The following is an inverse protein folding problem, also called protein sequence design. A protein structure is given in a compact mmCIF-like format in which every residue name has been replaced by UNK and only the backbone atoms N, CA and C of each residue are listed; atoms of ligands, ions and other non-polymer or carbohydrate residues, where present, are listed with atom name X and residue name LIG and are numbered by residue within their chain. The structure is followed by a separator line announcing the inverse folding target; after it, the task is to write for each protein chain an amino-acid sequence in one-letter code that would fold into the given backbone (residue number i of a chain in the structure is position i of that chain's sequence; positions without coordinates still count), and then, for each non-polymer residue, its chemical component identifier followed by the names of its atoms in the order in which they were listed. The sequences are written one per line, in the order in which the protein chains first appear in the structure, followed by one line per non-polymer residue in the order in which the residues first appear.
data_IF_112202120028
#
_entry.id   IF_112202120028
#
_cell.length_a   1.000
_cell.length_b   1.000
_cell.length_c   1.000
_cell.angle_alpha   90.00
_cell.angle_beta   90.00
_cell.angle_gamma   90.00
#
_symmetry.space_group_name_H-M   'P 1'
#
loop_
_entity.id
_entity.type
_entity.pdbx_description
1 polymer ?
#
# COMPACT_ATOMS: atom_id res chain seq x y z
N UNK A 1 21.34 6.04 -10.87
CA UNK A 1 21.53 7.40 -10.84
C UNK A 1 19.88 8.36 -10.80
N UNK A 2 19.14 8.60 -12.12
CA UNK A 2 17.91 8.77 -12.34
C UNK A 2 16.91 8.47 -10.87
N UNK A 3 16.69 6.24 -11.06
CA UNK A 3 15.90 5.80 -10.25
C UNK A 3 16.69 6.18 -8.48
N UNK A 4 17.69 6.40 -8.23
CA UNK A 4 18.15 6.55 -6.95
C UNK A 4 18.03 8.03 -6.81
N UNK A 5 17.53 9.37 -7.15
CA UNK A 5 17.46 10.58 -6.83
C UNK A 5 15.68 10.56 -6.70
N UNK A 6 15.15 9.61 -8.04
CA UNK A 6 13.91 9.43 -7.18
C UNK A 6 13.41 8.75 -6.18
N UNK A 7 14.27 8.03 -5.62
CA UNK A 7 14.42 7.08 -4.07
C UNK A 7 14.21 7.64 -2.69
N UNK A 8 15.31 8.57 -3.38
CA UNK A 8 15.65 9.39 -2.07
C UNK A 8 14.69 10.45 -1.21
N UNK A 9 14.12 11.29 -2.55
CA UNK A 9 12.94 11.97 -1.95
C UNK A 9 11.50 11.16 -1.98
N UNK A 10 11.56 10.37 -2.85
CA UNK A 10 9.84 9.63 -2.37
C UNK A 10 10.17 7.88 -2.88
N UNK A 11 11.02 7.04 -1.75
CA UNK A 11 11.23 5.97 -1.36
C UNK A 11 9.89 5.15 -1.29
N UNK A 12 8.79 5.10 -1.61
CA UNK A 12 7.76 4.14 -2.00
C UNK A 12 7.03 4.51 -3.09
N UNK A 13 7.63 5.06 -4.12
CA UNK A 13 7.19 5.35 -5.32
C UNK A 13 8.46 4.70 -5.93
N UNK A 14 9.45 4.07 -6.00
CA UNK A 14 9.57 3.76 -7.12
C UNK A 14 10.63 2.45 -5.97
N UNK A 15 10.81 0.91 -6.67
CA UNK A 15 11.25 -0.04 -6.56
C UNK A 15 12.90 -0.18 -7.20
N UNK A 16 13.49 0.50 -6.27
CA UNK A 16 15.66 0.57 -7.22
C UNK A 16 16.09 -0.88 -7.38
N UNK A 17 15.40 -1.78 -7.19
CA UNK A 17 16.01 -3.25 -7.25
C UNK A 17 15.58 -3.73 -8.79
N UNK A 18 14.71 -2.90 -9.67
CA UNK A 18 14.01 -3.33 -11.00
C UNK A 18 14.80 -1.91 -11.76
N UNK A 19 15.88 -1.65 -12.11
CA UNK A 19 16.83 -0.54 -12.35
C UNK A 19 18.06 -1.45 -12.15
N UNK A 20 18.60 -2.34 -12.80
CA UNK A 20 19.82 -2.76 -13.21
C UNK A 20 20.86 -1.93 -14.12
N UNK A 21 21.89 -1.43 -13.72
CA UNK A 21 23.02 -0.55 -14.52
C UNK A 21 23.30 -1.45 -15.77
N UNK A 22 23.32 -0.48 -16.73
CA UNK A 22 23.31 -1.15 -18.48
C UNK A 22 24.20 0.09 -19.12
N UNK A 23 24.93 -0.95 -19.88
CA UNK A 23 25.96 0.01 -20.51
C UNK A 23 25.35 0.17 -22.30
N UNK A 24 24.82 -1.19 -21.97
CA UNK A 24 24.17 -1.35 -23.48
C UNK A 24 23.04 -0.20 -23.78
N UNK A 25 22.66 0.51 -24.76
CA UNK A 25 21.24 1.35 -25.31
C UNK A 25 20.46 0.49 -25.72
N UNK A 26 19.90 -0.42 -25.70
CA UNK A 26 18.66 -1.14 -25.78
C UNK A 26 18.40 -1.57 -24.31
N UNK A 27 19.26 -1.72 -23.69
CA UNK A 27 19.01 -2.65 -22.24
C UNK A 27 18.90 -1.15 -20.79
N UNK A 28 19.25 0.36 -21.72
CA UNK A 28 19.09 1.54 -20.84
C UNK A 28 17.78 1.99 -20.97
N UNK A 29 17.21 2.02 -22.51
CA UNK A 29 15.97 2.35 -23.13
C UNK A 29 14.90 1.24 -22.47
N UNK A 30 14.98 0.18 -22.43
CA UNK A 30 14.23 -0.80 -21.44
C UNK A 30 14.08 -0.39 -20.01
N UNK A 31 14.83 0.46 -19.12
CA UNK A 31 14.89 0.96 -17.61
C UNK A 31 14.07 2.58 -17.76
N UNK A 32 14.26 3.07 -19.01
CA UNK A 32 14.00 4.31 -19.13
C UNK A 32 12.52 4.33 -19.00
N UNK A 33 11.94 3.34 -20.37
CA UNK A 33 10.77 2.97 -20.30
C UNK A 33 9.61 2.47 -18.91
N UNK A 34 10.10 1.52 -18.56
CA UNK A 34 10.36 0.99 -16.90
C UNK A 34 9.67 2.39 -15.83
N UNK A 35 10.56 2.82 -15.98
CA UNK A 35 10.74 4.17 -15.09
C UNK A 35 9.46 5.13 -15.44
N UNK A 36 9.60 5.78 -16.75
CA UNK A 36 8.55 6.59 -17.31
C UNK A 36 7.15 5.48 -16.76
N UNK A 37 7.14 4.35 -17.05
CA UNK A 37 5.75 3.78 -16.44
C UNK A 37 5.01 3.67 -15.04
N UNK A 38 6.13 2.80 -14.68
CA UNK A 38 5.74 2.74 -13.21
C UNK A 38 6.01 4.39 -12.22
N UNK A 39 6.66 5.23 -12.40
CA UNK A 39 7.17 6.71 -11.90
C UNK A 39 6.81 7.60 -12.11
N UNK A 40 7.40 7.92 -12.99
CA UNK A 40 7.14 9.38 -13.75
C UNK A 40 5.48 9.11 -14.02
N UNK A 41 4.41 8.34 -14.60
CA UNK A 41 2.99 8.41 -14.98
C UNK A 41 2.34 8.72 -13.32
N UNK A 42 2.71 8.43 -12.47
CA UNK A 42 2.23 8.98 -10.86
C UNK A 42 2.68 10.18 -10.78
N UNK A 43 3.82 11.08 -10.91
CA UNK A 43 4.10 12.10 -10.88
C UNK A 43 3.60 12.88 -11.80
N UNK A 44 2.71 12.46 -12.31
CA UNK A 44 1.80 13.34 -13.83
C UNK A 44 2.97 14.16 -14.31
N UNK A 45 4.15 13.13 -14.97
CA UNK A 45 5.29 13.65 -15.94
C UNK A 45 5.00 12.50 -16.46
N UNK A 46 5.08 12.33 -18.29
CA UNK A 46 4.90 11.27 -19.13
C UNK A 46 5.87 11.79 -20.05
N UNK A 47 7.17 11.05 -20.39
CA UNK A 47 8.16 11.22 -21.57
C UNK A 47 7.35 10.57 -22.91
N UNK A 48 7.78 10.90 -24.35
CA UNK A 48 7.57 10.82 -25.50
C UNK A 48 8.49 9.88 -25.41
N UNK A 49 8.74 8.98 -26.42
CA UNK A 49 9.74 7.71 -27.02
C UNK A 49 11.04 8.53 -27.62
N UNK A 50 10.99 10.02 -28.09
CA UNK A 50 11.40 10.23 -28.69
C UNK A 50 12.62 11.31 -28.07
N UNK A 51 12.09 11.49 -26.42
CA UNK A 51 12.75 11.91 -25.24
C UNK A 51 13.48 11.19 -24.56
N UNK A 52 13.04 9.84 -24.64
CA UNK A 52 13.46 8.47 -23.59
C UNK A 52 14.91 8.18 -24.95
N UNK A 53 14.59 7.98 -26.26
CA UNK A 53 15.81 7.71 -26.69
C UNK A 53 16.68 8.89 -27.19
N UNK A 54 16.69 10.07 -27.14
CA UNK A 54 17.33 11.45 -27.06
C UNK A 54 18.16 11.23 -25.72
N UNK A 55 17.55 10.78 -24.04
CA UNK A 55 18.34 10.02 -23.32
C UNK A 55 19.02 9.53 -23.44
N UNK A 56 18.82 7.89 -23.84
CA UNK A 56 19.56 6.44 -24.12
C UNK A 56 20.94 6.91 -25.19
N UNK A 57 20.71 7.92 -26.14
CA UNK A 57 21.88 7.80 -26.96
C UNK A 57 22.65 9.19 -26.87
N UNK A 58 22.50 9.91 -25.36
CA UNK A 58 23.36 11.00 -24.68
C UNK A 58 23.32 11.94 -25.45
N UNK A 59 22.00 12.82 -25.89
CA UNK A 59 22.06 13.90 -26.91
C UNK A 59 22.34 14.85 -25.91
N UNK A 60 23.47 15.90 -25.77
CA UNK A 60 23.55 17.08 -25.57
C UNK A 60 21.71 18.20 -24.89
N UNK A 61 21.74 18.31 -23.48
CA UNK A 61 20.75 19.11 -23.04
C UNK A 61 18.93 18.23 -22.98
N UNK A 62 19.21 16.89 -23.44
CA UNK A 62 17.35 16.57 -22.98
C UNK A 62 17.85 15.85 -21.66
N UNK A 63 18.51 15.71 -21.28
CA UNK A 63 18.76 15.28 -19.39
C UNK A 63 18.53 16.05 -19.23
N UNK A 64 19.01 17.23 -19.07
CA UNK A 64 18.84 18.36 -18.16
C UNK A 64 17.59 18.93 -18.55
N UNK A 65 16.77 19.06 -19.12
CA UNK A 65 15.58 19.72 -19.39
C UNK A 65 14.84 18.46 -18.68
N UNK A 66 14.66 17.24 -18.71
CA UNK A 66 14.14 16.00 -18.14
C UNK A 66 14.48 16.21 -16.79
N UNK A 67 15.60 16.66 -15.91
CA UNK A 67 15.45 16.50 -14.69
C UNK A 67 15.30 18.14 -14.28
N UNK A 68 15.22 19.54 -14.99
CA UNK A 68 14.52 20.37 -14.27
C UNK A 68 13.26 20.22 -14.25
N UNK A 69 12.56 19.38 -15.36
CA UNK A 69 11.00 19.03 -14.56
C UNK A 69 10.66 18.31 -14.00
N UNK A 70 11.62 17.14 -13.93
CA UNK A 70 11.43 16.20 -12.59
C UNK A 70 11.44 16.48 -11.74
N UNK A 71 12.74 17.45 -10.89
CA UNK A 71 12.68 18.34 -9.76
C UNK A 71 10.99 19.30 -9.73
N UNK A 72 10.93 19.83 -10.52
CA UNK A 72 9.60 20.65 -10.29
C UNK A 72 8.09 19.80 -9.44
N UNK A 73 8.16 18.58 -10.25
CA UNK A 73 6.85 17.37 -10.03
C UNK A 73 7.51 17.23 -8.85
N UNK A 74 8.44 16.83 -8.28
CA UNK A 74 8.91 16.21 -7.17
C UNK A 74 9.06 17.36 -5.93
N UNK A 75 9.02 17.96 -6.22
CA UNK A 75 8.90 19.39 -5.06
C UNK A 75 7.17 19.73 -4.68
N UNK A 76 6.82 19.55 -5.92
CA UNK A 76 5.02 19.94 -5.99
C UNK A 76 4.66 18.36 -4.93
N UNK A 77 5.21 17.45 -5.44
CA UNK A 77 4.50 15.98 -4.50
C UNK A 77 4.94 15.93 -3.09
N UNK A 78 6.59 16.49 -2.79
CA UNK A 78 6.82 16.30 -1.32
C UNK A 78 6.14 17.71 -0.11
N UNK A 79 5.86 18.50 -1.15
CA UNK A 79 4.98 20.10 -0.54
C UNK A 79 3.23 19.26 -0.16
N UNK A 80 3.05 18.91 -1.28
CA UNK A 80 1.30 18.21 -0.98
C UNK A 80 1.71 17.29 -0.01
N UNK A 81 2.07 16.17 0.03
CA UNK A 81 2.78 15.14 1.36
C UNK A 81 2.62 15.86 2.61
N UNK A 82 4.23 16.92 2.82
CA UNK A 82 3.70 17.88 3.96
C UNK A 82 2.56 18.71 4.53
N UNK A 83 2.13 18.91 3.36
CA UNK A 83 1.13 19.52 3.95
C UNK A 83 -0.36 19.11 4.44
N UNK A 84 -0.66 17.76 3.72
CA UNK A 84 -1.45 16.65 4.56
C UNK A 84 -1.13 16.42 5.97
N UNK A 85 0.29 16.18 6.20
CA UNK A 85 1.00 15.94 7.49
C UNK A 85 0.62 16.86 8.40
N UNK A 86 0.60 17.75 7.99
CA UNK A 86 1.31 19.25 8.90
C UNK A 86 -0.98 19.29 9.38
N UNK A 87 -1.75 19.12 8.21
CA UNK A 87 -2.84 19.50 8.26
C UNK A 87 -3.86 18.61 8.95
N UNK A 88 -2.90 16.98 9.16
CA UNK A 88 -3.44 16.19 9.80
C UNK A 88 -3.34 15.97 11.62
N UNK A 89 -1.72 16.66 11.45
CA UNK A 89 -1.42 16.97 13.18
C UNK A 89 -2.02 18.58 13.59
N UNK A 90 -1.92 19.22 12.99
CA UNK A 90 -3.22 20.15 13.69
C UNK A 90 -4.43 19.87 13.78
N UNK A 91 -5.26 19.30 12.67
CA UNK A 91 -6.31 18.57 13.19
C UNK A 91 -6.33 17.99 14.68
N UNK A 92 -5.35 16.76 14.80
CA UNK A 92 -5.12 15.70 16.15
C UNK A 92 -4.79 16.90 16.97
N UNK A 93 -4.10 17.80 17.09
CA UNK A 93 -3.89 18.78 18.26
C UNK A 93 -5.46 19.91 18.49
N UNK A 94 -6.27 19.64 17.39
CA UNK A 94 -7.34 20.89 18.11
C UNK A 94 -7.92 20.21 19.78
N UNK A 95 -8.08 21.11 20.41
CA UNK A 95 -9.52 20.45 21.48
C UNK A 95 -10.75 20.07 21.23
N UNK A 96 -11.33 18.51 20.95
CA UNK A 96 -12.51 18.34 20.98
C UNK A 96 -13.83 19.57 20.69
N UNK A 97 -13.48 20.14 21.46
CA UNK A 97 -14.45 21.03 21.34
C UNK A 97 -14.71 22.11 20.63
N UNK A 98 -13.89 22.40 19.71
CA UNK A 98 -13.56 23.19 18.59
C UNK A 98 -14.29 22.44 17.15
N UNK A 99 -14.08 20.93 16.98
CA UNK A 99 -14.47 20.62 15.67
C UNK A 99 -16.06 20.38 15.65
N UNK A 100 -16.69 21.02 16.64
CA UNK A 100 -18.21 20.84 16.44
C UNK A 100 -18.99 22.10 15.99
N UNK A 101 -18.39 22.98 15.99
CA UNK A 101 -18.89 24.30 14.99
C UNK A 101 -19.82 24.15 13.56
N UNK A 102 -19.30 23.46 12.57
CA UNK A 102 -20.62 23.17 11.88
C UNK A 102 -19.95 21.62 11.46
N UNK A 103 -20.56 20.48 11.82
CA UNK A 103 -21.15 19.38 11.08
C UNK A 103 -22.07 19.38 10.51
N UNK A 104 -22.42 19.38 9.02
CA UNK A 104 -23.46 19.28 8.08
C UNK A 104 -24.65 18.64 8.75
N UNK A 105 -25.58 18.16 9.03
CA UNK A 105 -26.43 17.62 9.58
C UNK A 105 -26.61 16.01 8.52
N UNK A 106 -26.27 16.30 7.49
CA UNK A 106 -26.26 15.36 6.38
C UNK A 106 -25.12 14.38 6.81
N UNK A 107 -24.29 15.13 7.26
CA UNK A 107 -22.94 14.08 7.49
C UNK A 107 -22.86 13.12 8.61
N UNK A 108 -23.37 14.05 9.61
CA UNK A 108 -23.25 13.11 10.79
C UNK A 108 -24.35 11.89 10.78
N UNK A 109 -25.42 12.43 10.51
CA UNK A 109 -26.63 10.78 9.63
C UNK A 109 -26.14 9.96 8.93
N UNK A 110 -25.33 10.26 7.32
CA UNK A 110 -24.40 9.79 6.96
C UNK A 110 -23.09 8.42 8.40
N UNK A 111 -22.53 9.84 8.92
CA UNK A 111 -21.77 8.96 10.16
C UNK A 111 -22.71 7.77 10.80
N UNK A 112 -23.87 8.20 11.41
CA UNK A 112 -24.51 7.14 12.25
C UNK A 112 -25.18 6.04 11.32
N UNK A 113 -25.51 6.15 10.23
CA UNK A 113 -26.09 4.90 9.24
C UNK A 113 -24.73 3.85 9.22
N UNK A 114 -23.48 4.49 8.87
CA UNK A 114 -22.08 3.97 8.71
C UNK A 114 -21.66 3.34 10.38
N UNK A 115 -21.94 3.79 11.21
CA UNK A 115 -21.83 3.21 12.42
C UNK A 115 -22.79 1.51 12.40
N UNK A 116 -23.97 2.16 12.87
CA UNK A 116 -24.80 0.95 12.72
C UNK A 116 -24.99 -0.27 11.30
N UNK A 117 -24.23 0.30 10.03
CA UNK A 117 -24.09 -0.95 9.48
C UNK A 117 -22.67 -1.46 9.80
N UNK A 118 -21.69 -1.11 10.60
CA UNK A 118 -20.53 -2.01 11.25
C UNK A 118 -20.97 -2.72 12.50
N UNK A 119 -21.67 -1.89 13.33
CA UNK A 119 -22.68 -2.76 14.05
C UNK A 119 -22.75 -3.83 13.97
N UNK A 120 -23.93 -4.08 12.26
CA UNK A 120 -24.49 -5.25 12.28
C UNK A 120 -23.51 -6.37 11.52
N UNK A 121 -22.46 -5.60 11.29
CA UNK A 121 -21.35 -6.62 10.85
C UNK A 121 -20.92 -7.20 11.70
N UNK A 122 -20.91 -6.34 12.82
CA UNK A 122 -19.83 -6.90 14.08
C UNK A 122 -20.73 -8.20 14.79
N UNK A 123 -22.05 -7.78 14.61
CA UNK A 123 -22.91 -8.69 15.13
C UNK A 123 -22.59 -10.24 14.69
N UNK A 124 -22.95 -10.02 12.94
CA UNK A 124 -22.72 -11.31 11.98
C UNK A 124 -20.72 -12.13 12.67
N UNK A 125 -20.34 -10.98 12.80
CA UNK A 125 -18.86 -11.97 12.91
C UNK A 125 -18.80 -12.47 14.18
N UNK A 126 -19.42 -11.94 15.17
CA UNK A 126 -19.17 -12.17 16.62
C UNK A 126 -20.11 -13.70 16.64
N UNK A 127 -21.35 -13.83 15.63
CA UNK A 127 -22.24 -15.28 15.76
C UNK A 127 -21.68 -15.95 15.11
N UNK A 128 -20.83 -15.97 13.89
CA UNK A 128 -19.82 -17.08 12.88
C UNK A 128 -18.81 -16.97 13.86
N UNK A 129 -17.78 -16.23 14.89
CA UNK A 129 -17.08 -16.64 15.57
C UNK A 129 -17.14 -17.95 16.66
N UNK A 130 -18.62 -17.45 18.16
CA UNK A 130 -19.23 -18.94 18.14
C UNK A 130 -19.73 -19.89 18.23
N UNK A 131 -20.09 -19.35 16.45
CA UNK A 131 -20.41 -20.92 16.03
C UNK A 131 -19.30 -21.58 15.71
N UNK A 132 -17.86 -21.31 15.19
CA UNK A 132 -17.09 -21.81 14.49
C UNK A 132 -16.57 -22.61 16.32
N UNK A 133 -16.40 -21.57 17.51
CA UNK A 133 -16.08 -22.15 18.51
C UNK A 133 -16.77 -23.51 18.98
N UNK A 134 -18.14 -23.37 18.76
CA UNK A 134 -18.77 -24.78 19.44
C UNK A 134 -18.65 -25.29 18.17
N UNK A 135 -18.39 -25.48 16.94
CA UNK A 135 -17.45 -26.41 15.81
C UNK A 135 -16.56 -26.96 16.17
N UNK A 136 -15.46 -26.15 16.72
CA UNK A 136 -14.36 -26.85 17.32
C UNK A 136 -14.43 -27.47 18.81
N UNK A 137 -14.68 -27.11 19.65
CA UNK A 137 -15.27 -27.91 20.86
C UNK A 137 -15.67 -29.20 20.47
N UNK A 138 -17.23 -29.46 19.25
CA UNK A 138 -17.29 -30.47 19.08
C UNK A 138 -16.55 -31.44 18.59
N UNK A 139 -15.58 -31.38 17.72
CA UNK A 139 -14.46 -31.63 16.97
C UNK A 139 -13.28 -32.44 18.00
N UNK A 140 -12.76 -31.72 18.93
CA UNK A 140 -12.10 -31.85 20.53
C UNK A 140 -12.84 -33.28 20.69
N UNK A 141 -13.81 -32.87 21.23
CA UNK A 141 -14.32 -34.27 22.14
C UNK A 141 -14.48 -35.28 20.67
N UNK A 142 -14.65 -35.04 19.98
CA UNK A 142 -14.90 -36.32 18.81
C UNK A 142 -13.92 -36.97 18.60
N UNK A 143 -12.11 -36.01 18.38
CA UNK A 143 -10.88 -36.43 18.38
C UNK A 143 -10.65 -37.19 19.91
N UNK A 144 -11.09 -36.63 21.40
CA UNK A 144 -10.49 -37.64 22.49
C UNK A 144 -11.13 -38.53 22.59
N UNK A 145 -12.46 -39.34 21.77
CA UNK A 145 -12.99 -40.36 22.18
C UNK A 145 -12.47 -41.43 21.14
N UNK A 146 -12.21 -40.71 19.78
CA UNK A 146 -11.36 -41.77 18.67
C UNK A 146 -10.26 -41.89 19.23
N UNK A 147 -8.94 -41.19 19.72
CA UNK A 147 -7.95 -41.10 20.41
C UNK A 147 -7.94 -42.49 21.27
N UNK A 148 -8.82 -42.04 22.20
CA UNK A 148 -9.62 -43.11 23.82
C UNK A 148 -9.40 -44.68 23.04
N UNK A 149 -10.25 -44.56 21.71
CA UNK A 149 -10.53 -46.38 21.37
C UNK A 149 -9.20 -46.99 20.75
N UNK A 150 -8.44 -45.96 20.05
CA UNK A 150 -7.01 -46.45 19.12
C UNK A 150 -6.05 -46.48 20.11
N UNK A 151 -6.26 -45.96 21.38
CA UNK A 151 -5.39 -46.61 22.27
C UNK A 151 -5.70 -48.33 22.76
N UNK A 152 -6.51 -48.36 23.03
CA UNK A 152 -8.02 -49.57 23.95
C UNK A 152 -7.45 -50.88 22.43
N UNK A 153 -7.40 -49.93 21.24
CA UNK A 153 -7.45 -51.14 20.46
C UNK A 153 -5.96 -51.20 19.75
N UNK A 154 -4.85 -51.08 20.04
CA UNK A 154 -3.42 -50.72 20.01
C UNK A 154 -2.93 -51.91 20.83
N UNK A 155 -2.93 -53.18 19.54
CA UNK A 155 -2.19 -54.27 20.48
C UNK A 155 -0.93 -54.16 20.99
N UNK A 156 -0.54 -54.41 22.70
CA UNK A 156 0.19 -54.93 23.41
C UNK A 156 1.41 -55.27 22.95
N UNK A 157 2.04 -54.71 22.08
CA UNK A 157 3.36 -55.71 20.95
C UNK A 157 4.19 -55.99 22.51
N UNK A 158 4.23 -57.14 23.40
CA UNK A 158 5.01 -57.60 23.97
C UNK A 158 6.23 -58.12 23.25
N UNK A 159 7.68 -57.93 23.30
CA UNK A 159 8.74 -58.29 23.03
C UNK A 159 8.91 -59.80 23.45
#
# INVERSE_FOLDING_TARGET
MVAEVVSHFLPKLIEIHNYSPANATPQKMQNWFLLNRKVFKKLRFELSEDILRGISNCKPGVIEGVLAMLRTRMERVVWETQQKVDRQAAENERPEADQNSFIPLLLLEEKEQEILAKDETIQILNAKIKRMEHLLHLKDIRIEDLQARLEVSRPTGKR
#
